data_IF_736876648307
#
_entry.id   IF_736876648307
#
_cell.length_a   1.000
_cell.length_b   1.000
_cell.length_c   1.000
_cell.angle_alpha   90.00
_cell.angle_beta   90.00
_cell.angle_gamma   90.00
#
_symmetry.space_group_name_H-M   'P 1'
#
loop_
_entity.id
_entity.type
_entity.pdbx_description
1 polymer ?
#
# COMPACT_ATOMS: atom_id res chain seq x y z
N UNK A 1 -11.06 21.00 -1.45
CA UNK A 1 -10.96 20.97 0.12
C UNK A 1 -10.93 22.27 0.68
N UNK A 2 -10.98 23.42 -0.10
CA UNK A 2 -10.86 24.53 0.58
C UNK A 2 -12.70 24.81 0.65
N UNK A 3 -12.91 25.72 1.55
CA UNK A 3 -14.31 26.04 1.82
C UNK A 3 -15.50 25.00 1.99
N UNK A 4 -14.91 24.29 3.65
CA UNK A 4 -15.41 23.22 3.85
C UNK A 4 -16.71 23.70 5.11
N UNK A 5 -17.90 23.30 4.74
CA UNK A 5 -19.04 24.00 5.19
C UNK A 5 -18.92 23.46 6.85
N UNK A 6 -19.03 24.76 7.51
CA UNK A 6 -18.41 24.94 9.24
C UNK A 6 -17.27 25.09 9.27
N UNK A 7 -16.38 25.08 8.73
CA UNK A 7 -14.60 25.63 8.82
C UNK A 7 -14.78 27.30 8.30
N UNK A 8 -14.86 26.90 6.66
CA UNK A 8 -14.88 28.61 6.38
C UNK A 8 -15.74 28.61 5.38
N UNK A 9 -15.97 29.73 5.38
CA UNK A 9 -17.61 29.99 4.37
C UNK A 9 -17.11 30.27 2.52
N UNK A 10 -16.02 30.44 2.57
CA UNK A 10 -15.51 30.54 1.15
C UNK A 10 -14.12 29.57 0.61
N UNK A 11 -13.75 29.13 -0.74
CA UNK A 11 -12.67 28.40 -0.76
C UNK A 11 -11.70 29.02 -1.59
N UNK A 12 -10.93 29.22 -1.65
CA UNK A 12 -9.85 29.65 -3.05
C UNK A 12 -8.93 28.70 -3.06
N UNK A 13 -8.78 29.05 -4.31
CA UNK A 13 -7.58 27.82 -5.25
C UNK A 13 -6.67 28.69 -5.75
N UNK A 14 -5.84 28.33 -6.21
CA UNK A 14 -4.66 29.22 -7.01
C UNK A 14 -3.69 27.89 -7.04
N UNK A 15 -2.91 28.13 -7.95
CA UNK A 15 -1.29 27.95 -8.40
C UNK A 15 0.19 28.79 -7.38
N UNK A 16 0.57 27.69 -7.66
CA UNK A 16 2.25 28.36 -7.36
C UNK A 16 2.99 29.02 -8.10
N UNK A 17 3.65 30.58 -7.56
CA UNK A 17 4.49 31.27 -8.33
C UNK A 17 5.19 30.51 -9.12
N UNK A 18 5.91 29.48 -8.99
CA UNK A 18 6.85 28.63 -9.66
C UNK A 18 6.34 27.16 -10.21
N UNK A 19 5.49 27.51 -10.75
CA UNK A 19 4.09 26.06 -11.45
C UNK A 19 4.70 26.80 -13.05
N UNK A 20 4.13 25.51 -14.00
CA UNK A 20 4.47 26.10 -15.21
C UNK A 20 3.33 26.95 -15.89
N UNK A 21 3.86 28.10 -17.01
CA UNK A 21 2.87 28.91 -17.17
C UNK A 21 1.56 28.96 -17.70
N UNK A 22 1.22 27.32 -18.12
CA UNK A 22 -0.10 27.17 -18.42
C UNK A 22 -1.11 26.46 -17.00
N UNK A 23 -0.47 26.16 -16.16
CA UNK A 23 -1.18 25.76 -14.84
C UNK A 23 -2.03 26.79 -14.72
N UNK A 24 -2.10 28.28 -14.38
CA UNK A 24 -3.64 28.77 -13.93
C UNK A 24 -4.58 28.80 -15.11
N UNK A 25 -4.23 28.71 -16.11
CA UNK A 25 -5.07 28.64 -17.22
C UNK A 25 -5.66 27.54 -17.29
N UNK A 26 -4.90 26.13 -17.22
CA UNK A 26 -5.84 24.72 -16.97
C UNK A 26 -6.63 24.79 -15.64
N UNK A 27 -6.25 25.56 -14.61
CA UNK A 27 -6.95 25.58 -13.69
C UNK A 27 -8.39 26.12 -14.06
N UNK A 28 -8.31 27.17 -14.47
CA UNK A 28 -9.56 27.95 -14.96
C UNK A 28 -10.48 27.33 -15.24
N UNK A 29 -9.51 26.64 -16.65
CA UNK A 29 -10.59 25.31 -17.56
C UNK A 29 -11.08 24.68 -16.93
N UNK A 30 -10.73 24.04 -15.64
CA UNK A 30 -11.14 22.58 -15.36
C UNK A 30 -11.70 22.71 -14.15
N UNK A 31 -12.26 23.96 -13.24
CA UNK A 31 -12.32 24.21 -12.02
C UNK A 31 -13.84 24.36 -12.67
N UNK A 32 -14.64 25.21 -13.68
CA UNK A 32 -15.77 24.80 -13.66
C UNK A 32 -16.75 23.96 -14.70
N UNK A 33 -16.05 22.97 -14.49
CA UNK A 33 -16.16 21.80 -14.84
C UNK A 33 -17.22 20.61 -14.08
N UNK A 34 -18.29 19.94 -14.55
CA UNK A 34 -19.32 19.38 -14.12
C UNK A 34 -18.40 18.01 -13.48
N UNK A 35 -18.09 17.06 -12.39
CA UNK A 35 -17.84 16.27 -12.37
C UNK A 35 -18.47 15.12 -13.56
N UNK A 36 -17.97 14.24 -14.14
CA UNK A 36 -19.04 13.18 -15.36
C UNK A 36 -18.37 11.89 -14.69
N UNK A 37 -19.11 10.94 -14.79
CA UNK A 37 -18.40 9.64 -15.36
C UNK A 37 -17.67 9.11 -16.54
N UNK A 38 -17.06 8.37 -16.27
CA UNK A 38 -16.02 8.33 -17.47
C UNK A 38 -17.01 7.61 -18.62
N UNK A 39 -17.36 7.81 -20.07
CA UNK A 39 -18.18 7.47 -20.34
C UNK A 39 -18.00 6.02 -21.30
N UNK A 40 -16.89 4.98 -20.74
CA UNK A 40 -15.98 4.11 -20.83
C UNK A 40 -15.75 3.00 -19.89
N UNK A 41 -17.37 3.66 -18.79
CA UNK A 41 -16.74 2.82 -17.21
C UNK A 41 -17.01 1.87 -17.80
N UNK A 42 -15.70 1.01 -17.17
CA UNK A 42 -16.02 -0.46 -17.00
C UNK A 42 -15.29 -0.83 -15.37
N UNK A 43 -16.39 -1.96 -14.46
CA UNK A 43 -15.90 -1.89 -13.28
C UNK A 43 -14.90 -3.06 -13.11
N UNK A 44 -13.71 -2.49 -12.23
CA UNK A 44 -12.52 -3.33 -11.96
C UNK A 44 -12.86 -4.32 -11.41
N UNK A 45 -12.66 -6.01 -11.76
CA UNK A 45 -13.00 -6.95 -11.14
C UNK A 45 -11.64 -7.82 -10.67
N UNK A 46 -11.30 -8.28 -9.41
CA UNK A 46 -10.25 -8.89 -8.97
C UNK A 46 -11.12 -10.68 -8.54
N UNK A 47 -10.27 -11.70 -9.06
CA UNK A 47 -10.84 -13.56 -8.40
C UNK A 47 -11.00 -13.20 -6.53
N UNK A 48 -12.04 -14.00 -6.43
CA UNK A 48 -12.22 -14.07 -4.94
C UNK A 48 -11.64 -15.62 -4.94
N UNK A 49 -11.65 -16.32 -3.65
CA UNK A 49 -11.48 -17.59 -3.63
C UNK A 49 -11.86 -18.44 -4.85
N UNK A 50 -13.40 -18.58 -4.33
CA UNK A 50 -14.26 -19.62 -5.21
C UNK A 50 -13.81 -19.74 -7.12
N UNK A 51 -12.92 -18.20 -7.39
CA UNK A 51 -12.70 -18.42 -8.77
C UNK A 51 -11.26 -19.19 -9.21
N UNK A 52 -10.42 -19.02 -8.14
CA UNK A 52 -8.84 -19.40 -7.60
C UNK A 52 -8.76 -21.11 -7.56
N UNK A 53 -10.06 -21.49 -7.02
CA UNK A 53 -10.07 -22.87 -6.49
C UNK A 53 -10.95 -23.75 -7.59
N UNK A 54 -11.71 -22.77 -8.90
CA UNK A 54 -12.32 -23.63 -10.09
C UNK A 54 -11.53 -23.54 -11.07
N UNK A 55 -10.90 -22.50 -11.20
CA UNK A 55 -9.44 -22.52 -12.25
C UNK A 55 -8.53 -23.33 -11.83
N UNK A 56 -8.29 -23.96 -9.88
CA UNK A 56 -7.16 -24.54 -10.61
C UNK A 56 -7.69 -25.96 -10.45
N UNK A 57 -9.00 -26.18 -9.83
CA UNK A 57 -9.68 -27.58 -9.98
C UNK A 57 -10.09 -28.09 -11.58
N UNK A 58 -9.95 -27.24 -12.16
CA UNK A 58 -10.42 -27.59 -13.66
C UNK A 58 -9.27 -27.30 -14.43
N UNK A 59 -8.60 -26.63 -14.49
CA UNK A 59 -7.37 -26.68 -15.14
C UNK A 59 -5.95 -27.70 -14.75
N UNK A 60 -6.16 -28.07 -13.50
CA UNK A 60 -4.98 -29.15 -13.11
C UNK A 60 -4.33 -28.50 -12.31
N UNK A 61 -3.95 -26.78 -12.55
CA UNK A 61 -3.31 -26.32 -11.89
C UNK A 61 -3.15 -26.13 -10.43
N UNK A 62 -1.98 -25.50 -9.55
CA UNK A 62 -1.45 -25.42 -8.37
C UNK A 62 -0.84 -24.33 -8.31
N UNK A 63 0.15 -23.88 -9.12
CA UNK A 63 0.77 -22.98 -8.96
C UNK A 63 -0.43 -21.40 -8.81
N UNK A 64 -0.28 -20.84 -8.27
CA UNK A 64 -1.37 -19.42 -7.82
C UNK A 64 -0.81 -18.58 -9.02
N UNK A 65 0.25 -18.37 -9.66
CA UNK A 65 1.01 -17.25 -10.24
C UNK A 65 0.39 -17.56 -11.60
N UNK A 66 -0.17 -19.01 -12.55
CA UNK A 66 -0.89 -19.67 -13.10
C UNK A 66 -2.45 -19.70 -13.12
N UNK A 67 -3.15 -19.92 -12.26
CA UNK A 67 -4.18 -19.37 -11.45
C UNK A 67 -4.46 -17.97 -11.93
N UNK A 68 -4.26 -17.06 -11.63
CA UNK A 68 -4.46 -15.74 -11.58
C UNK A 68 -4.14 -15.22 -13.07
N UNK A 69 -3.09 -16.00 -13.36
CA UNK A 69 -2.86 -15.55 -15.45
C UNK A 69 -3.96 -15.97 -15.87
N UNK A 70 -4.44 -16.85 -15.78
CA UNK A 70 -5.93 -17.96 -16.51
C UNK A 70 -6.78 -17.06 -16.23
N UNK A 71 -7.22 -16.34 -15.21
CA UNK A 71 -8.34 -15.52 -14.67
C UNK A 71 -8.39 -14.61 -15.35
N UNK A 72 -7.01 -13.42 -15.59
CA UNK A 72 -6.84 -12.63 -16.42
C UNK A 72 -6.99 -12.76 -17.78
N UNK A 73 -6.88 -13.33 -18.58
CA UNK A 73 -6.85 -13.83 -19.85
C UNK A 73 -8.14 -14.42 -19.98
N UNK A 74 -8.94 -14.86 -19.04
CA UNK A 74 -10.31 -15.59 -19.75
C UNK A 74 -11.10 -13.84 -19.02
N UNK A 75 -10.94 -13.05 -18.25
CA UNK A 75 -11.89 -11.52 -17.97
C UNK A 75 -11.45 -10.86 -19.32
N UNK A 76 -10.62 -10.57 -19.60
CA UNK A 76 -9.89 -9.95 -21.07
C UNK A 76 -10.74 -10.31 -22.15
N UNK A 77 -11.48 -11.55 -21.96
CA UNK A 77 -11.82 -12.32 -23.27
C UNK A 77 -13.57 -11.75 -23.15
N UNK A 78 -14.09 -11.34 -22.12
CA UNK A 78 -15.42 -10.83 -21.66
C UNK A 78 -15.19 -9.44 -21.31
N UNK A 79 -14.88 -8.51 -22.00
CA UNK A 79 -14.84 -7.28 -21.76
C UNK A 79 -15.76 -6.47 -22.14
N UNK A 80 -17.18 -6.64 -21.86
CA UNK A 80 -18.02 -5.36 -22.71
C UNK A 80 -18.83 -4.50 -21.43
N UNK A 81 -18.61 -5.31 -19.97
CA UNK A 81 -18.61 -4.28 -18.90
C UNK A 81 -17.69 -3.86 -18.06
N UNK A 82 -16.84 -5.01 -17.80
CA UNK A 82 -15.46 -5.14 -16.66
C UNK A 82 -14.22 -5.57 -16.97
N UNK A 83 -12.96 -4.83 -16.45
CA UNK A 83 -11.65 -4.53 -16.93
C UNK A 83 -11.57 -5.70 -15.32
N UNK A 84 -10.08 -6.37 -15.89
CA UNK A 84 -9.25 -6.61 -14.90
C UNK A 84 -8.81 -5.70 -13.71
N UNK A 85 -8.72 -6.16 -12.58
CA UNK A 85 -8.10 -4.69 -12.08
C UNK A 85 -6.87 -4.72 -11.85
N UNK A 86 -5.92 -3.61 -11.33
CA UNK A 86 -4.96 -4.05 -11.25
C UNK A 86 -4.25 -4.78 -10.53
N UNK A 87 -3.62 -6.43 -10.83
CA UNK A 87 -3.16 -7.62 -10.29
C UNK A 87 -1.80 -7.56 -10.61
N UNK A 88 -1.09 -6.82 -11.17
CA UNK A 88 -0.11 -6.60 -11.38
C UNK A 88 0.95 -7.11 -9.79
N UNK A 89 1.08 -6.32 -8.95
CA UNK A 89 1.41 -6.47 -7.70
C UNK A 89 1.02 -7.91 -6.92
N UNK A 90 -0.35 -8.49 -7.27
CA UNK A 90 -0.56 -9.68 -6.87
C UNK A 90 0.49 -10.95 -7.62
N UNK A 91 0.17 -10.95 -8.58
CA UNK A 91 1.04 -11.72 -9.68
C UNK A 91 2.62 -11.87 -9.34
N UNK A 92 3.39 -10.50 -8.74
CA UNK A 92 4.50 -10.35 -8.48
C UNK A 92 4.89 -11.07 -7.07
N UNK A 93 3.51 -11.01 -6.09
CA UNK A 93 3.67 -11.50 -4.79
C UNK A 93 3.25 -13.48 -4.96
N UNK A 94 2.19 -14.08 -6.21
CA UNK A 94 1.88 -14.74 -6.12
C UNK A 94 3.51 -15.85 -7.20
N UNK A 95 4.15 -15.60 -7.48
CA UNK A 95 5.70 -15.73 -8.48
C UNK A 95 6.23 -16.27 -7.64
N UNK A 96 6.75 -15.37 -6.44
CA UNK A 96 7.38 -15.49 -5.15
C UNK A 96 6.97 -16.58 -4.26
N UNK A 97 5.59 -16.54 -4.07
CA UNK A 97 5.18 -17.33 -2.84
C UNK A 97 5.04 -19.03 -3.79
N UNK A 98 5.00 -18.99 -4.85
CA UNK A 98 4.83 -20.34 -5.69
C UNK A 98 6.47 -20.67 -5.76
N UNK A 99 7.55 -20.50 -5.24
CA UNK A 99 9.02 -20.96 -5.67
C UNK A 99 9.22 -21.05 -3.94
N UNK A 100 9.19 -20.40 -2.70
CA UNK A 100 9.70 -19.87 -2.03
C UNK A 100 8.66 -20.78 -0.34
N UNK A 101 7.35 -20.78 -0.80
CA UNK A 101 6.49 -21.14 0.20
C UNK A 101 5.42 -21.72 -0.42
N UNK A 102 5.51 -22.94 -1.38
CA UNK A 102 4.95 -23.40 -2.15
C UNK A 102 4.24 -25.05 -1.08
N UNK A 103 4.54 -24.97 0.00
CA UNK A 103 3.88 -25.88 0.99
C UNK A 103 2.84 -25.60 1.45
N UNK A 104 2.45 -23.95 1.57
CA UNK A 104 1.02 -23.60 1.71
C UNK A 104 0.75 -23.96 0.91
N UNK A 105 -1.28 -24.93 1.33
CA UNK A 105 -2.06 -24.44 0.70
C UNK A 105 -2.42 -23.28 -0.21
N UNK A 106 -2.95 -23.39 -1.53
CA UNK A 106 -2.99 -22.12 -2.53
C UNK A 106 -3.94 -21.27 -1.69
N UNK A 107 -4.89 -21.66 -0.97
CA UNK A 107 -5.76 -20.77 -0.76
C UNK A 107 -4.96 -19.75 0.61
N UNK A 108 -3.92 -20.52 1.52
CA UNK A 108 -2.91 -19.33 2.09
C UNK A 108 -2.41 -18.18 1.53
N UNK A 109 -2.02 -19.29 0.22
CA UNK A 109 -0.72 -18.44 -1.00
C UNK A 109 -1.73 -17.21 -1.29
N UNK A 110 -2.89 -17.29 -1.62
CA UNK A 110 -4.03 -16.51 -2.19
C UNK A 110 -4.41 -15.58 -1.33
N UNK A 111 -3.98 -16.11 0.12
CA UNK A 111 -4.26 -15.10 1.16
C UNK A 111 -2.98 -13.94 1.34
N UNK A 112 -2.09 -14.54 1.60
CA UNK A 112 -0.47 -13.80 1.31
C UNK A 112 -0.80 -12.77 0.28
N UNK A 113 -0.99 -13.26 -1.32
CA UNK A 113 -0.97 -12.61 -2.11
C UNK A 113 -1.59 -11.31 -2.16
N UNK A 114 -2.79 -11.03 -1.22
CA UNK A 114 -3.54 -10.24 -1.13
C UNK A 114 -3.16 -8.87 -0.13
N UNK A 115 -1.82 -9.36 0.73
CA UNK A 115 -1.12 -8.62 1.65
C UNK A 115 -0.75 -7.23 0.74
N UNK A 116 -1.04 -6.06 2.16
CA UNK A 116 -0.63 -4.53 1.39
C UNK A 116 0.63 -4.16 1.42
N UNK A 117 1.70 -5.35 0.53
CA UNK A 117 3.05 -4.79 0.44
C UNK A 117 3.30 -3.42 -0.27
N UNK A 118 4.40 -2.73 -0.17
CA UNK A 118 4.66 -1.75 -1.00
C UNK A 118 6.44 -2.29 -1.26
N UNK A 119 5.88 -2.86 -2.79
CA UNK A 119 7.11 -3.80 -3.40
C UNK A 119 8.36 -2.78 -3.96
N UNK A 120 7.74 -1.21 -4.00
CA UNK A 120 9.19 -0.26 -3.92
C UNK A 120 9.96 -0.34 -2.72
N UNK A 121 9.41 -0.81 -1.71
CA UNK A 121 10.35 -1.17 -0.35
C UNK A 121 10.90 -2.61 -0.65
N UNK A 122 11.89 -3.22 -1.10
CA UNK A 122 13.32 -4.11 -1.15
C UNK A 122 12.72 -4.99 0.57
N UNK A 123 13.20 -4.21 1.28
CA UNK A 123 13.24 -5.01 2.29
C UNK A 123 11.84 -5.31 3.58
N UNK A 124 10.99 -4.52 3.13
CA UNK A 124 9.70 -4.95 3.34
C UNK A 124 8.99 -5.96 2.27
N UNK A 125 9.53 -6.14 1.59
CA UNK A 125 9.37 -7.52 0.33
C UNK A 125 10.38 -8.54 1.02
N UNK A 126 11.25 -8.28 1.07
CA UNK A 126 12.16 -9.62 1.50
C UNK A 126 11.97 -10.25 3.45
N UNK A 127 11.57 -9.07 4.04
CA UNK A 127 10.79 -9.74 5.28
C UNK A 127 9.54 -10.34 5.01
N UNK A 128 8.75 -9.61 4.52
CA UNK A 128 7.62 -11.01 4.05
C UNK A 128 7.76 -11.92 3.30
N UNK A 129 8.50 -12.15 2.32
CA UNK A 129 8.93 -13.64 2.16
C UNK A 129 9.53 -14.52 2.84
N UNK A 130 10.48 -14.12 3.66
CA UNK A 130 10.97 -14.27 5.11
C UNK A 130 10.25 -14.91 6.03
N UNK A 131 9.14 -14.54 6.22
CA UNK A 131 7.79 -14.93 7.40
C UNK A 131 6.47 -15.87 6.40
N UNK A 132 6.54 -15.52 5.43
CA UNK A 132 5.58 -16.59 4.46
C UNK A 132 6.58 -17.89 4.27
N UNK A 133 7.84 -17.62 4.07
CA UNK A 133 8.58 -19.01 3.82
C UNK A 133 8.50 -20.33 5.13
N UNK A 134 8.51 -18.71 6.26
CA UNK A 134 9.03 -19.72 7.74
C UNK A 134 7.51 -20.41 7.76
N UNK A 135 6.06 -19.57 7.91
CA UNK A 135 5.47 -20.25 7.90
C UNK A 135 5.16 -21.47 7.03
N UNK A 136 5.30 -21.44 5.71
CA UNK A 136 5.45 -22.74 5.01
C UNK A 136 6.16 -24.18 5.67
N UNK A 137 7.16 -23.48 6.07
CA UNK A 137 8.39 -24.59 6.44
C UNK A 137 7.80 -25.40 7.96
N UNK A 138 7.59 -24.27 8.74
CA UNK A 138 7.37 -24.34 10.37
C UNK A 138 5.88 -24.52 10.87
N UNK A 139 5.04 -24.21 10.18
CA UNK A 139 3.63 -23.50 10.93
C UNK A 139 3.72 -22.23 10.99
N UNK A 140 4.76 -20.96 11.53
CA UNK A 140 5.17 -19.81 12.48
C UNK A 140 6.15 -19.07 11.39
N UNK A 141 5.63 -17.48 11.57
CA UNK A 141 6.03 -16.58 11.11
C UNK A 141 7.73 -16.56 10.84
N UNK A 142 7.93 -16.85 12.65
CA UNK A 142 9.27 -16.58 13.16
C UNK A 142 8.80 -15.77 14.21
N UNK A 143 10.05 -15.02 15.10
CA UNK A 143 10.13 -13.93 15.60
C UNK A 143 10.12 -12.85 14.93
N UNK A 144 9.54 -11.77 15.23
CA UNK A 144 9.45 -10.06 14.65
C UNK A 144 11.09 -9.39 15.22
N UNK A 145 11.83 -10.00 14.70
CA UNK A 145 12.95 -9.26 14.66
C UNK A 145 13.09 -7.43 14.91
N UNK A 146 12.41 -7.03 14.18
CA UNK A 146 12.32 -5.71 14.23
C UNK A 146 11.76 -4.91 15.31
N UNK A 147 11.25 -5.74 16.46
CA UNK A 147 11.08 -5.04 17.15
C UNK A 147 11.77 -4.59 18.38
N UNK A 148 12.94 -4.78 18.09
CA UNK A 148 14.62 -5.14 18.51
C UNK A 148 15.58 -3.68 17.66
N UNK A 149 14.99 -3.47 16.51
CA UNK A 149 15.78 -2.74 15.54
C UNK A 149 15.54 -1.39 15.58
N UNK A 150 14.43 -1.23 15.69
CA UNK A 150 13.12 0.25 15.61
C UNK A 150 13.03 0.84 16.92
N UNK A 151 12.96 1.85 16.92
CA UNK A 151 12.61 2.88 17.50
C UNK A 151 12.17 4.20 17.95
N UNK A 152 11.64 4.96 18.55
CA UNK A 152 11.26 6.14 17.98
C UNK A 152 12.18 7.25 17.99
N UNK A 153 13.22 7.23 18.18
CA UNK A 153 14.01 8.07 18.15
C UNK A 153 15.28 7.96 17.15
N UNK A 154 14.91 6.97 15.80
CA UNK A 154 15.35 6.66 14.46
C UNK A 154 15.24 7.85 13.72
N UNK A 155 15.65 8.07 12.62
CA UNK A 155 15.81 8.71 11.04
C UNK A 155 14.05 8.44 10.87
N UNK A 156 13.70 9.56 10.47
CA UNK A 156 11.97 9.63 10.05
C UNK A 156 11.87 8.39 9.20
N UNK A 157 12.28 8.54 7.85
CA UNK A 157 12.60 7.22 6.71
C UNK A 157 12.22 5.80 7.36
N UNK A 158 13.79 5.80 8.22
CA UNK A 158 13.09 4.37 9.64
C UNK A 158 12.18 4.08 9.90
N UNK A 159 11.56 5.26 10.67
CA UNK A 159 10.48 5.04 11.79
C UNK A 159 9.24 5.28 10.87
N UNK A 160 9.05 5.84 9.24
CA UNK A 160 8.23 5.17 8.44
C UNK A 160 8.02 3.78 7.93
N UNK A 161 9.52 3.32 7.65
CA UNK A 161 9.34 1.66 7.50
C UNK A 161 9.16 1.16 8.05
N UNK A 162 10.21 0.91 9.62
CA UNK A 162 9.25 0.06 10.81
C UNK A 162 7.55 0.32 11.01
N UNK A 163 6.77 1.11 10.83
CA UNK A 163 5.59 1.65 10.65
C UNK A 163 5.24 0.47 9.77
N UNK A 164 5.39 0.84 8.38
CA UNK A 164 4.65 -0.26 7.43
C UNK A 164 5.22 -1.32 7.77
N UNK A 165 6.35 -2.29 8.12
CA UNK A 165 6.80 -3.35 8.73
C UNK A 165 5.54 -3.82 10.10
N UNK A 166 5.11 -2.86 10.83
CA UNK A 166 4.31 -3.41 12.19
C UNK A 166 2.80 -3.58 11.29
N UNK A 167 2.68 -2.13 10.45
CA UNK A 167 1.21 -2.60 9.86
C UNK A 167 0.55 -3.64 9.10
N UNK A 168 2.14 -4.70 8.36
CA UNK A 168 1.95 -5.24 7.30
C UNK A 168 1.89 -7.30 8.61
N UNK A 169 2.47 -6.95 9.54
CA UNK A 169 2.16 -7.84 10.66
C UNK A 169 1.20 -7.78 11.14
N UNK A 170 0.96 -6.99 11.79
CA UNK A 170 -0.45 -7.09 12.43
C UNK A 170 -1.56 -7.15 11.23
N UNK A 171 -1.39 -7.08 10.64
CA UNK A 171 -2.18 -7.45 8.81
C UNK A 171 -2.66 -8.94 8.95
N UNK A 172 -1.64 -9.37 8.82
CA UNK A 172 -1.01 -10.75 8.70
C UNK A 172 -1.40 -12.25 9.52
N UNK A 173 -1.47 -11.53 11.06
CA UNK A 173 -1.89 -12.08 12.03
C UNK A 173 -3.17 -12.03 12.19
N UNK A 174 -3.82 -11.16 11.67
CA UNK A 174 -5.16 -11.01 11.86
C UNK A 174 -5.93 -12.32 10.45
N UNK A 175 -5.28 -12.56 9.49
CA UNK A 175 -5.05 -13.35 8.29
C UNK A 175 -5.28 -14.77 8.69
N UNK A 176 -3.85 -15.16 9.61
CA UNK A 176 -3.52 -16.37 10.22
C UNK A 176 -3.65 -16.47 11.78
N UNK A 177 -4.18 -16.28 12.17
CA UNK A 177 -4.42 -16.51 13.77
C UNK A 177 -3.82 -17.75 14.20
N UNK A 178 -2.51 -17.40 15.03
CA UNK A 178 -1.66 -18.41 16.17
C UNK A 178 -0.41 -18.92 15.06
N UNK A 179 -0.52 -18.22 14.15
CA UNK A 179 1.31 -18.13 13.17
C UNK A 179 1.87 -17.09 13.32
N UNK A 180 1.06 -15.61 13.44
CA UNK A 180 1.55 -14.71 14.12
C UNK A 180 1.77 -14.10 15.60
N UNK A 181 2.40 -13.47 16.10
CA UNK A 181 2.22 -13.00 17.80
C UNK A 181 2.88 -12.19 17.91
N UNK A 182 3.22 -11.56 19.37
CA UNK A 182 3.43 -10.67 19.70
C UNK A 182 2.47 -9.04 19.61
N UNK A 183 1.58 -9.24 19.63
CA UNK A 183 0.27 -8.56 18.84
C UNK A 183 0.86 -6.93 19.48
N UNK A 184 0.92 -7.09 20.96
CA UNK A 184 0.45 -6.48 22.02
C UNK A 184 1.77 -5.68 21.30
N UNK A 185 3.26 -5.74 21.56
CA UNK A 185 4.40 -4.89 21.74
C UNK A 185 4.43 -4.70 20.12
N UNK A 186 3.58 -5.30 18.85
CA UNK A 186 3.76 -4.28 17.59
C UNK A 186 3.15 -3.45 17.96
N UNK A 187 1.80 -3.66 18.36
CA UNK A 187 0.99 -2.38 18.54
C UNK A 187 1.73 -1.45 19.55
N UNK A 188 2.63 -1.52 20.62
CA UNK A 188 2.97 -0.64 21.11
C UNK A 188 4.38 -0.32 20.35
N UNK A 189 4.97 -0.78 19.71
CA UNK A 189 6.03 -0.33 18.67
C UNK A 189 5.66 0.53 17.88
N UNK A 190 4.43 0.39 17.35
CA UNK A 190 3.56 1.22 16.20
C UNK A 190 3.22 2.30 16.69
N UNK A 191 2.88 2.85 17.89
CA UNK A 191 2.64 3.93 18.78
C UNK A 191 3.69 4.56 19.10
N UNK A 192 4.75 4.37 19.61
CA UNK A 192 5.47 4.69 19.87
C UNK A 192 6.26 5.46 18.58
N UNK A 193 6.16 4.57 17.23
CA UNK A 193 6.78 5.33 16.07
C UNK A 193 5.94 6.04 15.70
N UNK A 194 4.84 6.24 15.70
CA UNK A 194 3.79 7.46 15.11
C UNK A 194 4.53 8.61 16.07
N UNK A 195 4.64 8.84 17.30
CA UNK A 195 5.13 9.52 18.34
C UNK A 195 6.10 10.48 17.51
N UNK A 196 6.91 9.23 17.25
CA UNK A 196 8.70 9.82 16.92
C UNK A 196 8.85 10.40 15.48
N UNK A 197 7.04 10.07 14.64
CA UNK A 197 7.40 10.40 13.45
C UNK A 197 6.46 11.66 13.46
N UNK A 198 5.26 11.64 14.67
CA UNK A 198 4.75 13.04 14.62
C UNK A 198 5.78 14.53 15.17
N UNK A 199 6.17 13.81 16.20
CA UNK A 199 7.18 15.14 16.89
C UNK A 199 8.26 15.52 15.88
N UNK A 200 8.83 14.28 15.03
CA UNK A 200 9.78 15.06 13.97
C UNK A 200 9.07 15.84 12.73
N UNK A 201 7.98 15.49 12.56
CA UNK A 201 7.39 16.33 11.41
C UNK A 201 7.43 17.71 11.46
N UNK A 202 6.57 17.60 12.90
CA UNK A 202 6.18 19.36 13.82
C UNK A 202 7.90 19.93 13.94
N UNK A 203 8.74 19.48 14.29
CA UNK A 203 10.43 20.16 14.20
C UNK A 203 10.56 20.64 12.76
N UNK A 204 10.29 20.36 11.65
CA UNK A 204 10.15 20.58 10.45
C UNK A 204 9.63 21.73 10.10
N UNK A 205 10.68 22.69 10.00
CA UNK A 205 9.61 24.33 10.03
C UNK A 205 9.17 24.07 8.37
N UNK A 206 7.84 24.56 8.31
CA UNK A 206 7.61 24.45 7.00
C UNK A 206 8.54 25.17 6.01
N UNK A 207 8.58 24.64 4.55
CA UNK A 207 9.57 25.65 3.74
C UNK A 207 9.10 26.74 3.30
N UNK A 208 7.96 27.58 3.34
CA UNK A 208 7.46 28.66 3.23
C UNK A 208 7.75 29.80 4.32
N UNK A 209 8.25 29.05 5.55
CA UNK A 209 8.91 30.06 6.79
C UNK A 209 10.60 30.48 7.13
N UNK A 210 11.27 29.27 5.75
CA UNK A 210 12.20 29.42 5.70
C UNK A 210 12.50 30.53 5.05
N UNK A 211 11.73 31.24 4.01
CA UNK A 211 12.61 32.26 3.53
C UNK A 211 11.53 33.87 3.62
N UNK A 212 11.55 33.96 5.07
CA UNK A 212 11.68 35.50 5.82
C UNK A 212 12.48 36.00 6.25
N UNK A 213 13.85 35.94 5.74
CA UNK A 213 14.89 36.33 6.21
C UNK A 213 15.77 36.60 5.60
N UNK A 214 15.52 38.41 4.38
CA UNK A 214 15.96 38.70 3.30
C UNK A 214 15.32 39.71 2.54
N UNK A 215 14.82 40.70 3.55
CA UNK A 215 14.83 42.10 3.06
C UNK A 215 15.69 43.13 3.78
N UNK A 216 16.51 43.76 2.34
CA UNK A 216 17.51 44.52 2.35
C UNK A 216 16.77 45.74 2.99
N UNK A 217 17.39 46.51 4.12
CA UNK A 217 17.07 47.63 4.54
C UNK A 217 17.15 48.93 3.50
N UNK A 218 16.03 49.74 2.88
CA UNK A 218 16.51 50.74 2.42
C UNK A 218 17.23 52.11 2.77
N UNK A 219 17.87 52.01 1.81
CA UNK A 219 18.46 53.86 2.74
C UNK A 219 18.02 54.28 1.07
#
# INVERSE_FOLDING_TARGET
>A
RAGRYGMHDEGFVSVLKEAEAEAMKSLRQQLPKEPRAPRDFKCPVAPNWRHVQTISQRMGVNKLYAVLSIFMQQLKLDDAHFAVAELEQMLELAEVLDRNAIALPLQERFKYAQAPVDSRLPMLVDQFHGWAQNHARTGQAGDPHFLDEYDQHGRLDRMEQALRICTLWLWLDLRFPGVYGHVEEVIDLRGRLNDGIERQLKGKRPLWQRRGRGAPTGC
#
